data_IF_851795215405
#
_entry.id   IF_851795215405
#
_cell.length_a   1.000
_cell.length_b   1.000
_cell.length_c   1.000
_cell.angle_alpha   90.00
_cell.angle_beta   90.00
_cell.angle_gamma   90.00
#
_symmetry.space_group_name_H-M   'P 1'
#
loop_
_entity.id
_entity.type
_entity.pdbx_description
1 polymer ?
#
# COMPACT_ATOMS: atom_id res chain seq x y z
N UNK A 1 8.93 -14.73 1.12
CA UNK A 1 8.24 -14.39 2.69
C UNK A 1 7.28 -12.90 1.93
N UNK A 2 8.08 -12.19 1.56
CA UNK A 2 6.82 -10.81 0.16
C UNK A 2 5.74 -11.27 -0.16
N UNK A 3 6.08 -12.56 -1.12
CA UNK A 3 4.66 -13.39 -2.03
C UNK A 3 3.88 -13.31 -1.15
N UNK A 4 4.33 -14.33 0.35
CA UNK A 4 3.06 -15.11 1.54
C UNK A 4 2.52 -13.87 2.08
N UNK A 5 3.00 -12.51 2.16
CA UNK A 5 2.16 -11.02 2.44
C UNK A 5 0.76 -10.76 1.79
N UNK A 6 1.20 -10.60 0.59
CA UNK A 6 0.40 -10.22 -0.43
C UNK A 6 -1.03 -11.20 -0.68
N UNK A 7 -0.69 -12.47 -0.15
CA UNK A 7 -2.08 -13.62 -0.11
C UNK A 7 -2.64 -13.55 0.80
N UNK A 8 -2.48 -12.77 1.92
CA UNK A 8 -3.27 -12.73 3.60
C UNK A 8 -3.46 -11.75 4.05
N UNK A 9 -4.00 -11.49 5.07
CA UNK A 9 -4.46 -9.71 5.98
C UNK A 9 -3.47 -9.57 6.50
N UNK A 10 -3.88 -7.89 6.63
CA UNK A 10 -3.17 -7.45 8.00
C UNK A 10 -3.72 -6.46 9.07
N UNK A 11 -3.32 -6.39 9.68
CA UNK A 11 -4.64 -5.36 10.80
C UNK A 11 -4.13 -3.94 10.43
N UNK A 12 -4.21 -3.17 11.37
CA UNK A 12 -3.93 -1.35 11.30
C UNK A 12 -2.90 -1.00 12.17
N UNK A 13 -2.53 -1.46 13.04
CA UNK A 13 -1.34 -1.42 13.59
C UNK A 13 0.31 -1.60 12.72
N UNK A 14 -0.04 -2.88 12.39
CA UNK A 14 0.79 -3.47 11.55
C UNK A 14 0.81 -2.44 10.17
N UNK A 15 -0.15 -2.02 9.48
CA UNK A 15 -0.14 -1.04 8.51
C UNK A 15 0.29 0.03 8.55
N UNK A 16 0.24 0.33 9.72
CA UNK A 16 0.67 2.11 10.05
C UNK A 16 2.03 2.35 10.72
N UNK A 17 2.54 1.15 10.63
CA UNK A 17 3.99 1.08 11.31
C UNK A 17 5.00 0.78 9.79
N UNK A 18 4.41 0.19 9.12
CA UNK A 18 4.93 -0.74 7.56
C UNK A 18 4.63 1.34 6.60
N UNK A 19 3.45 2.04 6.90
CA UNK A 19 3.50 2.89 5.72
C UNK A 19 4.56 4.21 6.52
N UNK A 20 4.33 4.28 8.42
CA UNK A 20 4.97 5.71 8.97
C UNK A 20 6.55 5.12 8.44
N UNK A 21 7.38 3.50 8.77
CA UNK A 21 8.64 3.48 8.26
C UNK A 21 8.96 4.14 7.06
N UNK A 22 7.92 4.02 5.86
CA UNK A 22 8.36 4.24 4.52
C UNK A 22 8.34 5.51 4.10
N UNK A 23 7.30 6.56 4.50
CA UNK A 23 7.21 7.62 4.85
C UNK A 23 8.69 8.28 4.97
N UNK A 24 8.88 7.57 6.41
CA UNK A 24 10.10 8.21 7.18
C UNK A 24 11.40 8.22 6.29
N UNK A 25 11.87 7.23 5.72
CA UNK A 25 12.70 6.73 5.25
C UNK A 25 12.76 7.45 3.44
N UNK A 26 11.10 7.79 3.12
CA UNK A 26 11.35 8.31 1.74
C UNK A 26 12.00 9.96 2.17
N UNK A 27 11.07 10.56 3.29
CA UNK A 27 12.01 11.88 3.77
C UNK A 27 12.77 12.40 4.11
N UNK A 28 14.15 10.64 4.79
CA UNK A 28 15.16 11.23 5.20
C UNK A 28 15.93 11.46 3.85
N UNK A 29 15.32 10.06 3.01
CA UNK A 29 16.15 10.03 1.33
C UNK A 29 15.75 11.18 0.61
N UNK A 30 14.91 12.37 0.38
CA UNK A 30 14.77 13.52 -0.07
C UNK A 30 15.46 14.56 0.50
N UNK A 31 15.32 14.48 1.81
CA UNK A 31 15.87 15.94 2.85
C UNK A 31 17.11 16.04 3.12
N UNK A 32 17.65 14.76 3.33
CA UNK A 32 19.06 14.54 3.82
C UNK A 32 19.88 13.65 3.01
N UNK A 33 19.53 12.90 2.17
CA UNK A 33 20.64 12.70 1.01
C UNK A 33 20.00 12.87 -0.32
N UNK A 34 19.23 14.00 -0.32
CA UNK A 34 18.31 14.78 -1.95
C UNK A 34 18.23 13.68 -2.67
N UNK A 35 17.98 12.73 -2.74
CA UNK A 35 17.33 11.54 -3.24
C UNK A 35 16.09 11.10 -3.41
N UNK A 36 15.35 10.54 -4.64
CA UNK A 36 13.93 9.70 -4.74
C UNK A 36 14.33 8.54 -3.82
N UNK A 37 13.05 7.78 -3.33
CA UNK A 37 12.95 6.44 -2.69
C UNK A 37 12.41 5.83 -3.72
N UNK A 38 12.28 5.35 -4.72
CA UNK A 38 11.11 4.78 -5.20
C UNK A 38 10.85 3.27 -4.48
N UNK A 39 12.08 2.60 -3.94
CA UNK A 39 11.75 1.73 -2.98
C UNK A 39 10.23 1.88 -2.04
N UNK A 40 10.25 3.26 -1.65
CA UNK A 40 8.76 3.08 -0.64
C UNK A 40 8.02 3.00 -1.29
N UNK A 41 7.41 3.10 -2.39
CA UNK A 41 6.56 3.13 -2.92
C UNK A 41 6.01 1.70 -3.15
N UNK A 42 6.84 0.35 -3.78
CA UNK A 42 6.96 -0.43 -3.65
C UNK A 42 6.34 -1.17 -2.45
N UNK A 43 7.15 -1.03 -1.20
CA UNK A 43 6.51 -1.24 0.24
C UNK A 43 5.18 -0.38 0.58
N UNK A 44 5.13 0.63 -0.08
CA UNK A 44 3.40 0.99 0.18
C UNK A 44 2.29 0.47 -0.69
N UNK A 45 2.72 -0.27 -1.36
CA UNK A 45 2.26 -1.42 -2.57
C UNK A 45 2.20 -2.51 -1.64
N UNK A 46 2.99 -3.04 -1.11
CA UNK A 46 2.98 -4.14 -0.22
C UNK A 46 2.58 -4.26 1.05
N UNK A 47 2.28 -3.12 1.60
CA UNK A 47 1.10 -3.08 2.93
C UNK A 47 -0.49 -3.02 2.62
N UNK A 48 -0.74 -2.28 1.01
CA UNK A 48 -2.01 -1.51 0.73
C UNK A 48 -2.53 -2.78 0.21
N UNK A 49 -1.99 -3.63 -0.58
CA UNK A 49 -2.76 -4.91 -0.72
C UNK A 49 -3.08 -5.91 0.40
N UNK A 50 -2.61 -6.30 1.19
CA UNK A 50 -3.17 -7.14 2.01
C UNK A 50 -4.23 -6.19 3.78
N UNK A 51 -3.91 -5.22 3.26
CA UNK A 51 -4.56 -4.43 3.63
C UNK A 51 -6.32 -4.54 3.36
N UNK A 52 -6.13 -4.01 1.91
CA UNK A 52 -7.22 -3.90 1.26
C UNK A 52 -8.21 -5.50 1.59
N UNK A 53 -7.25 -6.38 1.52
CA UNK A 53 -7.51 -7.71 1.77
C UNK A 53 -8.65 -7.81 2.79
N UNK A 54 -7.52 -7.15 4.00
CA UNK A 54 -8.84 -7.43 5.66
C UNK A 54 -10.23 -6.86 5.04
N UNK A 55 -9.95 -5.57 4.36
CA UNK A 55 -11.54 -5.17 4.24
C UNK A 55 -12.66 -5.82 3.00
N UNK A 56 -12.19 -7.00 2.43
CA UNK A 56 -12.59 -8.14 1.44
C UNK A 56 -12.41 -7.45 0.41
N UNK A 57 -11.71 -5.96 -0.01
CA UNK A 57 -11.28 -5.86 -1.16
C UNK A 57 -10.33 -6.50 -1.81
N UNK A 58 -10.11 -6.45 -3.83
CA UNK A 58 -9.07 -7.10 -4.30
C UNK A 58 -7.83 -5.87 -4.36
N UNK A 59 -6.95 -6.45 -4.10
CA UNK A 59 -5.71 -5.70 -3.87
C UNK A 59 -5.03 -4.99 -5.22
N UNK A 60 -5.93 -5.28 -6.29
CA UNK A 60 -5.90 -5.11 -7.57
C UNK A 60 -6.47 -3.26 -7.59
N UNK A 61 -7.29 -2.76 -6.45
CA UNK A 61 -7.24 -1.13 -6.45
C UNK A 61 -6.31 -0.49 -6.06
N UNK A 62 -5.65 -1.36 -5.30
CA UNK A 62 -4.31 -0.42 -4.80
C UNK A 62 -3.10 -0.77 -6.39
N UNK A 63 -2.61 -2.28 -6.83
CA UNK A 63 -2.12 -1.67 -8.00
C UNK A 63 -2.55 -1.00 -9.51
N UNK A 64 -3.83 -0.48 -9.08
CA UNK A 64 -3.88 0.56 -10.18
C UNK A 64 -3.51 1.44 -10.33
N UNK A 65 -3.86 2.01 -9.14
CA UNK A 65 -3.36 3.28 -8.16
C UNK A 65 -2.04 3.44 -8.46
N UNK A 66 -0.88 2.30 -7.60
CA UNK A 66 0.32 2.62 -7.99
C UNK A 66 1.01 2.42 -8.96
N UNK A 67 0.28 1.73 -10.59
CA UNK A 67 0.84 1.99 -11.74
C UNK A 67 0.25 3.01 -12.24
N UNK A 68 -0.73 3.83 -12.26
CA UNK A 68 -1.17 5.09 -12.95
C UNK A 68 -0.09 5.90 -12.25
N UNK A 69 0.28 5.90 -10.97
CA UNK A 69 0.98 6.93 -10.22
C UNK A 69 2.92 6.94 -10.60
N UNK A 70 3.50 5.47 -10.95
CA UNK A 70 4.30 5.33 -11.40
C UNK A 70 4.64 5.74 -13.07
N UNK A 71 3.23 5.49 -13.60
CA UNK A 71 3.45 6.44 -14.86
C UNK A 71 3.26 7.31 -14.84
N UNK A 72 2.93 8.19 -14.06
CA UNK A 72 2.94 9.76 -14.08
C UNK A 72 4.33 10.25 -13.62
N UNK A 73 5.47 9.45 -12.57
CA UNK A 73 6.61 9.89 -12.22
C UNK A 73 7.59 9.47 -13.20
N UNK A 74 7.22 8.64 -13.82
CA UNK A 74 8.09 8.27 -15.17
C UNK A 74 8.13 8.73 -16.35
N UNK A 75 6.48 8.81 -16.87
CA UNK A 75 6.30 9.14 -18.24
C UNK A 75 6.02 10.27 -18.26
N UNK A 76 5.50 11.16 -17.36
CA UNK A 76 4.09 12.30 -17.22
C UNK A 76 5.31 13.27 -18.01
N UNK A 77 6.56 13.36 -17.46
CA UNK A 77 7.37 14.48 -17.81
C UNK A 77 7.70 14.80 -19.46
N UNK A 78 7.95 13.54 -20.29
CA UNK A 78 7.72 13.68 -21.53
C UNK A 78 5.99 13.59 -22.24
N UNK A 79 5.37 14.05 -21.77
CA UNK A 79 3.75 13.82 -22.11
C UNK A 79 3.04 15.63 -21.79
N UNK A 80 3.63 15.74 -20.73
CA UNK A 80 2.68 16.86 -20.10
C UNK A 80 4.26 18.67 -20.15
N UNK A 81 3.06 19.64 -20.47
CA UNK A 81 4.74 20.63 -19.89
C UNK A 81 5.02 20.88 -18.83
N UNK A 82 5.70 21.37 -18.08
CA UNK A 82 6.36 21.66 -16.71
C UNK A 82 4.80 21.92 -15.68
N UNK A 83 3.97 22.76 -15.99
CA UNK A 83 3.12 23.29 -14.79
C UNK A 83 2.05 22.24 -14.38
N UNK A 84 1.27 21.79 -15.74
CA UNK A 84 0.32 20.77 -15.27
C UNK A 84 0.64 19.36 -14.81
N UNK A 85 2.44 18.84 -15.02
CA UNK A 85 3.20 17.64 -14.93
C UNK A 85 3.20 18.11 -13.06
N UNK A 86 3.28 19.29 -12.74
CA UNK A 86 3.54 19.51 -11.07
C UNK A 86 2.67 19.75 -10.41
N UNK A 87 1.47 19.94 -11.38
CA UNK A 87 0.05 19.71 -10.51
C UNK A 87 -0.18 18.25 -10.48
N UNK A 88 -0.43 17.70 -11.69
CA UNK A 88 -0.18 16.44 -11.70
C UNK A 88 -0.06 15.85 -10.21
N UNK A 89 1.37 15.58 -10.26
CA UNK A 89 2.08 15.37 -8.97
C UNK A 89 1.52 15.65 -7.81
N UNK A 90 1.52 16.98 -7.63
CA UNK A 90 0.75 17.05 -6.63
C UNK A 90 -0.43 16.71 -6.25
N UNK A 91 -1.67 16.43 -7.08
CA UNK A 91 -2.44 16.12 -7.15
C UNK A 91 -2.60 14.38 -6.53
N UNK A 92 -1.79 13.51 -7.47
CA UNK A 92 -0.58 12.11 -6.87
C UNK A 92 -0.59 12.29 -6.08
N UNK A 93 0.37 12.32 -5.25
CA UNK A 93 0.65 12.68 -3.76
C UNK A 93 -1.06 13.12 -2.68
N UNK A 94 -1.62 13.66 -3.06
CA UNK A 94 -2.86 14.32 -1.78
C UNK A 94 -3.97 12.78 -2.12
N UNK A 95 -3.93 12.13 -2.98
CA UNK A 95 -4.61 10.88 -3.38
C UNK A 95 -3.87 10.00 -2.97
N UNK A 96 -2.45 9.62 -2.65
CA UNK A 96 -2.12 9.10 -2.39
C UNK A 96 -1.95 8.87 -0.60
N UNK A 97 -1.81 10.02 0.26
CA UNK A 97 -2.15 10.57 1.13
C UNK A 97 -3.57 9.68 1.59
N UNK A 98 -4.62 10.13 0.73
CA UNK A 98 -6.22 10.28 1.43
C UNK A 98 -6.35 8.24 1.25
N UNK A 99 -5.82 7.85 0.07
CA UNK A 99 -5.82 6.17 -0.26
C UNK A 99 -5.13 5.51 1.12
N UNK A 100 -3.85 5.83 1.62
CA UNK A 100 -3.04 5.58 2.70
C UNK A 100 -4.00 5.55 3.97
N UNK A 101 -4.59 6.51 4.22
CA UNK A 101 -5.17 7.00 5.78
C UNK A 101 -6.62 6.67 5.31
N UNK A 102 -7.41 6.49 4.47
CA UNK A 102 -8.95 5.40 4.45
C UNK A 102 -8.43 4.17 4.91
N UNK A 103 -7.40 3.57 4.27
CA UNK A 103 -6.93 1.84 4.44
C UNK A 103 -6.48 2.11 5.89
N UNK A 104 -5.62 2.84 6.42
CA UNK A 104 -5.86 2.74 7.82
C UNK A 104 -6.56 2.99 8.96
N UNK A 105 -7.76 3.65 8.69
CA UNK A 105 -8.51 4.10 9.34
C UNK A 105 -9.90 2.94 9.26
N UNK A 106 -9.90 2.74 8.40
CA UNK A 106 -11.42 1.60 8.05
C UNK A 106 -11.12 0.47 9.07
N UNK A 107 -12.11 -0.06 9.64
CA UNK A 107 -11.85 -1.64 10.34
C UNK A 107 -12.14 -2.70 9.65
N UNK A 108 -10.95 -3.73 9.53
CA UNK A 108 -11.02 -4.75 9.32
C UNK A 108 -12.05 -5.22 9.62
N UNK A 109 -12.96 -6.69 8.44
CA UNK A 109 -13.88 -7.75 8.71
C UNK A 109 -13.29 -8.59 9.62
N UNK A 110 -14.29 -8.73 10.46
CA UNK A 110 -14.21 -9.04 11.90
C UNK A 110 -13.83 -10.90 11.70
N UNK A 111 -15.14 -11.44 10.50
CA UNK A 111 -15.22 -13.00 9.89
C UNK A 111 -14.32 -12.69 8.99
N UNK A 112 -13.87 -14.55 9.03
CA UNK A 112 -13.03 -15.03 7.82
C UNK A 112 -13.37 -14.24 6.28
N UNK A 113 -12.72 -14.28 5.01
CA UNK A 113 -13.15 -13.92 4.27
C UNK A 113 -12.54 -14.89 3.19
N UNK A 114 -12.27 -14.85 2.20
CA UNK A 114 -11.61 -15.03 0.53
C UNK A 114 -10.11 -15.09 0.81
N UNK A 115 -9.46 -14.24 1.69
CA UNK A 115 -8.08 -13.81 1.96
C UNK A 115 -7.56 -14.85 2.82
N UNK A 116 -8.27 -15.50 3.76
CA UNK A 116 -8.16 -16.09 5.17
C UNK A 116 -8.90 -15.02 6.21
N UNK A 117 -8.47 -15.93 7.31
CA UNK A 117 -8.97 -15.70 8.99
C UNK A 117 -8.58 -14.06 9.12
N UNK A 118 -9.43 -13.35 9.88
CA UNK A 118 -8.79 -12.09 10.80
C UNK A 118 -7.78 -12.50 11.21
N UNK A 119 -6.51 -10.87 11.07
CA UNK A 119 -5.09 -11.27 11.23
C UNK A 119 -5.41 -10.81 13.03
N UNK A 120 -4.13 -11.29 13.74
CA UNK A 120 -3.87 -11.45 15.23
C UNK A 120 -4.40 -9.97 15.60
N UNK A 121 -4.32 -9.97 16.81
CA UNK A 121 -4.12 -7.96 17.23
C UNK A 121 -2.61 -7.92 17.73
N UNK A 122 -2.67 -6.07 17.47
CA UNK A 122 -1.75 -5.98 18.04
C UNK A 122 -0.59 -5.97 16.40
N UNK A 123 1.11 -6.05 16.94
CA UNK A 123 1.69 -5.60 15.75
C UNK A 123 2.21 -7.32 14.90
N UNK A 124 2.22 -7.30 13.83
CA UNK A 124 2.50 -9.02 13.39
C UNK A 124 2.55 -8.45 12.01
N UNK A 125 3.42 -8.90 11.70
CA UNK A 125 3.88 -9.30 10.22
C UNK A 125 3.88 -10.66 9.76
N UNK A 126 3.39 -11.15 10.35
CA UNK A 126 2.68 -13.09 10.01
C UNK A 126 1.49 -12.45 9.33
N UNK A 127 1.35 -12.59 8.28
CA UNK A 127 -0.23 -12.73 7.47
C UNK A 127 -0.66 -13.39 8.01
N UNK A 128 -2.24 -13.32 8.16
CA UNK A 128 -3.40 -14.40 8.40
C UNK A 128 -3.39 -14.76 6.54
N UNK A 129 -3.45 -16.23 6.71
CA UNK A 129 -3.79 -17.41 5.25
C UNK A 129 -5.09 -17.85 5.65
N UNK A 130 -5.03 -17.98 4.39
CA UNK A 130 -6.46 -19.27 4.24
C UNK A 130 -5.90 -20.45 4.18
N UNK A 131 -6.42 -21.63 5.31
CA UNK A 131 -6.00 -22.56 5.29
C UNK A 131 -5.91 -23.83 3.91
N UNK A 132 -5.40 -24.79 3.64
CA UNK A 132 -5.75 -25.58 2.11
C UNK A 132 -7.31 -25.86 2.25
N UNK A 133 -7.69 -25.23 1.63
CA UNK A 133 -9.44 -25.49 1.01
C UNK A 133 -9.41 -27.44 1.10
N UNK A 134 -10.15 -28.10 1.77
CA UNK A 134 -10.17 -29.48 1.80
C UNK A 134 -11.31 -29.38 0.75
N UNK A 135 -10.43 -30.17 -0.36
CA UNK A 135 -10.89 -30.88 -1.42
C UNK A 135 -12.10 -31.68 -1.38
N UNK A 136 -13.21 -31.42 -1.41
CA UNK A 136 -14.66 -31.80 -1.65
C UNK A 136 -14.96 -32.76 -2.30
#
# INVERSE_FOLDING_TARGET
>A
MAVQLLKGRINRATYWIIVGVAIAAALISGVVFKRPMPAAQVVLLIAAVPRLHDLGRSGWWAGGFFIAETALIFGGGFVLSPQPYQSALGVAVLLLAGLLACLGALPGKAADNRFGPPPPKGLSFKPALAGPKAEA
#
